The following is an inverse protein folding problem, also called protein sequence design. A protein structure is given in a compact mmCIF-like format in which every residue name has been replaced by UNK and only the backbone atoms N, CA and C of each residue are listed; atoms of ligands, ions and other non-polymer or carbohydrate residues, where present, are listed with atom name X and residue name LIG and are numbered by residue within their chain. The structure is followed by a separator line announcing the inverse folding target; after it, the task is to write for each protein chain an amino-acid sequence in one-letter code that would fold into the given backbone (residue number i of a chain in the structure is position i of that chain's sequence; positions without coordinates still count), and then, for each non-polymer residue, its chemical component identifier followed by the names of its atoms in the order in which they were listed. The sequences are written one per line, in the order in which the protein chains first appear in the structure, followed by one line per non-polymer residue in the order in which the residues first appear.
data_IF_165229159789
#
_entry.id   IF_165229159789
#
_cell.length_a   1.000
_cell.length_b   1.000
_cell.length_c   1.000
_cell.angle_alpha   90.00
_cell.angle_beta   90.00
_cell.angle_gamma   90.00
#
_symmetry.space_group_name_H-M   'P 1'
#
loop_
_entity.id
_entity.type
_entity.pdbx_description
1 polymer ?
#
# COMPACT_ATOMS: atom_id res chain seq x y z
N UNK A 1 -9.29 2.48 1.54
CA UNK A 1 -9.06 2.34 3.80
C UNK A 1 -7.92 1.67 3.86
N UNK A 2 -6.96 1.96 4.17
CA UNK A 2 -5.76 1.55 4.26
C UNK A 2 -5.87 0.64 4.98
N UNK A 3 -5.31 -0.92 5.20
CA UNK A 3 -4.91 -1.80 6.77
C UNK A 3 -3.84 -1.98 6.27
N UNK A 4 -3.46 -2.56 7.34
CA UNK A 4 -2.18 -3.15 7.46
C UNK A 4 -1.93 -4.87 6.63
N UNK A 5 -3.05 -5.22 6.84
CA UNK A 5 -3.14 -6.26 5.73
C UNK A 5 -2.70 -6.00 4.38
N UNK A 6 -3.25 -5.06 4.19
CA UNK A 6 -2.52 -4.74 2.85
C UNK A 6 -1.18 -4.26 2.07
N UNK A 7 -0.31 -4.55 2.96
CA UNK A 7 1.01 -4.25 2.92
C UNK A 7 1.60 -5.69 2.44
N UNK A 8 1.77 -6.95 3.04
CA UNK A 8 1.98 -8.34 3.30
C UNK A 8 3.75 -8.57 3.60
N UNK A 9 3.84 -9.46 2.98
CA UNK A 9 5.00 -10.10 3.04
C UNK A 9 5.70 -10.28 1.37
N UNK A 10 4.99 -10.31 0.45
CA UNK A 10 5.64 -10.86 -0.78
C UNK A 10 6.01 -12.46 -1.09
N UNK A 11 6.04 -12.94 -0.10
CA UNK A 11 5.67 -14.66 -0.34
C UNK A 11 5.39 -15.50 -1.17
N UNK A 12 4.46 -14.77 -2.08
CA UNK A 12 2.97 -15.45 -2.61
C UNK A 12 3.77 -16.13 -3.87
N UNK A 13 3.70 -17.67 -3.96
CA UNK A 13 4.15 -18.46 -5.09
C UNK A 13 3.20 -18.36 -6.18
N UNK A 14 2.00 -17.69 -6.87
CA UNK A 14 1.01 -17.01 -7.02
C UNK A 14 1.46 -16.53 -8.10
N UNK A 15 1.57 -15.67 -9.58
CA UNK A 15 1.82 -14.79 -10.33
C UNK A 15 1.10 -13.22 -9.37
N UNK A 16 1.80 -12.34 -9.11
CA UNK A 16 0.90 -11.24 -8.46
C UNK A 16 0.21 -10.58 -9.47
N UNK A 17 -0.83 -9.91 -8.59
CA UNK A 17 -2.21 -9.37 -8.93
C UNK A 17 -2.57 -8.22 -9.19
N UNK A 18 -2.94 -7.40 -10.11
CA UNK A 18 -2.97 -6.04 -9.99
C UNK A 18 -4.20 -5.83 -8.75
N UNK A 19 -3.32 -4.37 -8.56
CA UNK A 19 -4.03 -3.76 -7.15
C UNK A 19 -5.65 -3.16 -7.64
N UNK A 20 -6.55 -3.48 -6.83
CA UNK A 20 -7.83 -3.19 -6.91
C UNK A 20 -8.34 -1.44 -6.48
N UNK A 21 -7.16 -0.81 -6.03
CA UNK A 21 -7.43 0.80 -5.85
C UNK A 21 -6.99 1.72 -6.84
N UNK A 22 -6.52 1.47 -7.90
CA UNK A 22 -6.31 2.16 -9.37
C UNK A 22 -6.52 3.28 -9.45
N UNK A 23 -6.26 4.27 -9.49
CA UNK A 23 -6.87 5.62 -10.41
C UNK A 23 -7.01 4.79 -11.76
N UNK A 24 -8.17 6.09 -13.19
CA UNK A 24 -8.31 5.44 -13.60
C UNK A 24 -7.65 5.34 -15.00
N UNK A 25 -6.52 6.53 -14.97
CA UNK A 25 -5.96 6.42 -16.03
C UNK A 25 -5.60 4.65 -15.86
N UNK A 26 -4.62 4.66 -15.07
CA UNK A 26 -3.92 3.14 -14.88
C UNK A 26 -5.19 1.86 -14.32
N UNK A 27 -5.96 2.10 -13.94
CA UNK A 27 -7.06 1.37 -13.70
C UNK A 27 -7.81 -0.05 -15.31
N UNK A 28 -7.55 1.04 -16.61
CA UNK A 28 -7.31 0.35 -18.00
C UNK A 28 -6.31 -0.34 -18.26
N UNK A 29 -4.91 -0.02 -17.62
CA UNK A 29 -3.64 -0.85 -18.05
C UNK A 29 -3.04 -2.26 -18.15
N UNK A 30 -2.72 -2.98 -18.61
CA UNK A 30 -2.20 -4.72 -18.39
C UNK A 30 -1.34 -4.56 -17.04
N UNK A 31 -1.17 -5.18 -16.49
CA UNK A 31 -0.07 -5.46 -15.38
C UNK A 31 0.93 -6.53 -16.44
N UNK A 32 2.20 -5.97 -16.77
CA UNK A 32 3.29 -6.83 -16.80
C UNK A 32 3.35 -8.22 -16.27
N UNK A 33 3.66 -9.32 -17.18
CA UNK A 33 4.50 -10.43 -16.74
C UNK A 33 5.79 -10.61 -16.15
N UNK A 34 5.57 -10.97 -14.82
CA UNK A 34 7.30 -11.14 -14.13
C UNK A 34 7.96 -11.41 -14.77
N UNK A 35 8.22 -12.30 -16.21
CA UNK A 35 9.40 -12.14 -16.46
C UNK A 35 9.84 -10.99 -17.47
N UNK A 36 8.85 -10.38 -17.73
CA UNK A 36 9.37 -8.90 -18.38
C UNK A 36 9.85 -7.90 -17.47
N UNK A 37 9.37 -7.99 -16.10
CA UNK A 37 9.55 -7.19 -15.00
C UNK A 37 11.18 -7.35 -14.81
N UNK A 38 11.44 -8.56 -14.48
CA UNK A 38 12.65 -9.60 -14.33
C UNK A 38 13.63 -8.79 -15.64
N UNK A 39 13.47 -8.72 -16.58
CA UNK A 39 14.47 -8.28 -17.75
C UNK A 39 14.67 -7.15 -17.52
N UNK A 40 13.89 -6.40 -17.40
CA UNK A 40 13.61 -4.62 -17.22
C UNK A 40 14.84 -4.78 -15.60
N UNK A 41 15.04 -5.48 -14.85
CA UNK A 41 15.62 -5.62 -13.47
C UNK A 41 17.03 -6.38 -14.27
N UNK A 42 17.27 -7.22 -14.65
CA UNK A 42 18.57 -7.13 -14.90
C UNK A 42 19.23 -6.05 -15.91
N UNK A 43 18.60 -6.08 -16.82
CA UNK A 43 18.79 -4.63 -17.53
C UNK A 43 19.35 -3.51 -16.65
N UNK A 44 18.88 -3.12 -15.44
CA UNK A 44 18.71 -2.47 -14.65
C UNK A 44 19.79 -2.69 -13.37
N UNK A 45 20.44 -3.74 -12.85
CA UNK A 45 21.56 -4.16 -12.79
C UNK A 45 22.64 -3.91 -13.29
N UNK A 46 22.70 -4.57 -14.86
CA UNK A 46 23.79 -4.42 -15.71
C UNK A 46 24.43 -3.13 -15.72
N UNK A 47 22.84 -1.87 -16.09
CA UNK A 47 23.45 -0.59 -16.00
C UNK A 47 23.78 0.34 -15.08
N UNK A 48 23.36 -0.36 -13.70
CA UNK A 48 24.06 0.21 -12.50
C UNK A 48 25.18 0.05 -12.26
N UNK A 49 25.73 -1.32 -12.43
CA UNK A 49 27.13 -1.58 -12.29
C UNK A 49 27.76 -1.00 -13.68
N UNK A 50 27.65 -0.43 -14.63
CA UNK A 50 28.31 -0.19 -16.12
C UNK A 50 28.71 1.36 -15.65
N UNK A 51 27.53 2.22 -14.80
CA UNK A 51 27.77 3.35 -14.10
C UNK A 51 28.82 3.75 -13.11
N UNK A 52 28.26 2.20 -11.92
CA UNK A 52 29.77 2.24 -11.05
C UNK A 52 30.44 2.20 -11.44
N UNK A 53 30.88 1.05 -13.11
CA UNK A 53 32.32 1.45 -13.14
C UNK A 53 32.71 2.64 -14.35
N UNK A 54 31.78 3.23 -14.80
CA UNK A 54 32.62 4.73 -15.19
C UNK A 54 32.41 5.76 -14.25
N UNK A 55 32.39 5.70 -13.25
CA UNK A 55 32.29 6.81 -11.92
C UNK A 55 33.36 6.37 -11.45
N UNK A 56 33.39 4.86 -10.92
CA UNK A 56 35.00 4.45 -10.25
C UNK A 56 36.17 3.99 -11.02
N UNK A 57 36.18 3.88 -12.37
CA UNK A 57 37.13 4.04 -13.35
C UNK A 57 37.88 4.92 -13.54
N UNK A 58 36.68 6.22 -13.67
CA UNK A 58 37.91 7.75 -14.18
C UNK A 58 38.34 8.56 -12.77
N UNK A 59 38.44 7.51 -11.48
CA UNK A 59 38.72 8.47 -10.74
C UNK A 59 38.48 9.82 -10.02
N UNK A 60 36.65 9.70 -10.19
CA UNK A 60 36.01 10.97 -10.21
C UNK A 60 35.00 10.35 -8.60
N UNK A 61 35.27 10.48 -7.76
CA UNK A 61 34.42 9.92 -6.74
C UNK A 61 33.11 10.89 -6.59
N UNK A 62 31.77 10.14 -7.01
CA UNK A 62 30.53 11.00 -7.26
C UNK A 62 30.15 11.08 -5.39
N UNK A 63 30.13 11.95 -4.91
CA UNK A 63 29.99 12.31 -3.87
C UNK A 63 28.47 12.16 -3.36
N UNK A 64 27.48 11.66 -4.22
CA UNK A 64 26.19 11.78 -3.90
C UNK A 64 25.21 11.39 -4.80
N UNK A 65 24.29 10.15 -4.57
CA UNK A 65 23.00 9.53 -5.11
C UNK A 65 22.39 10.59 -6.38
N UNK A 66 22.58 11.89 -5.76
CA UNK A 66 21.96 12.91 -6.96
C UNK A 66 22.53 13.19 -7.82
N UNK A 67 24.09 13.40 -7.74
CA UNK A 67 24.77 13.37 -9.19
C UNK A 67 25.00 12.04 -10.24
N UNK A 68 25.22 10.72 -9.50
CA UNK A 68 24.65 9.75 -10.25
C UNK A 68 23.26 10.00 -11.12
N UNK A 69 21.98 10.47 -10.24
CA UNK A 69 21.05 10.26 -10.86
C UNK A 69 21.27 11.63 -12.22
N UNK A 70 21.87 12.57 -11.55
CA UNK A 70 22.06 13.88 -12.78
C UNK A 70 23.02 12.71 -14.56
N UNK A 71 23.67 12.10 -13.98
CA UNK A 71 24.59 11.13 -15.00
C UNK A 71 23.44 10.38 -15.88
N UNK A 72 22.88 9.58 -14.68
CA UNK A 72 21.87 8.55 -15.39
C UNK A 72 20.74 9.53 -16.03
N UNK A 73 19.96 10.50 -15.97
CA UNK A 73 19.39 11.19 -16.75
C UNK A 73 19.58 12.04 -17.98
N UNK A 74 21.25 12.03 -17.97
CA UNK A 74 22.02 12.28 -19.59
C UNK A 74 22.68 11.23 -20.38
N UNK A 75 22.20 9.85 -20.06
CA UNK A 75 22.51 8.57 -20.91
C UNK A 75 21.56 8.60 -21.98
N UNK A 76 22.01 7.99 -23.15
CA UNK A 76 21.74 8.48 -24.02
C UNK A 76 20.02 6.56 -24.60
N UNK A 77 20.13 6.26 -23.20
CA UNK A 77 19.27 4.96 -23.16
C UNK A 77 17.50 5.26 -23.59
N UNK A 78 17.40 4.71 -24.65
CA UNK A 78 15.83 5.17 -24.83
C UNK A 78 14.83 4.74 -23.55
N UNK A 79 14.02 5.24 -23.13
CA UNK A 79 13.35 4.73 -21.80
C UNK A 79 12.45 3.76 -22.19
N UNK A 80 11.82 3.46 -23.76
CA UNK A 80 11.00 2.38 -23.95
C UNK A 80 11.66 1.24 -23.98
N UNK A 81 12.99 1.16 -23.74
CA UNK A 81 13.49 -0.24 -23.21
C UNK A 81 13.19 -1.10 -21.88
N UNK A 82 12.42 0.23 -21.13
CA UNK A 82 12.11 -0.32 -19.51
C UNK A 82 10.35 0.09 -19.20
N UNK A 83 9.51 -0.41 -19.73
CA UNK A 83 8.38 0.29 -19.48
C UNK A 83 7.79 -0.65 -18.43
N UNK A 84 8.30 -2.32 -18.29
CA UNK A 84 7.60 -2.85 -17.94
C UNK A 84 7.72 -2.46 -16.31
N UNK A 85 9.09 -2.43 -15.51
CA UNK A 85 9.33 -1.71 -14.49
C UNK A 85 8.44 -0.90 -13.59
N UNK A 86 8.48 0.24 -14.57
CA UNK A 86 7.75 1.71 -14.18
C UNK A 86 5.96 1.18 -14.10
N UNK A 87 5.55 0.74 -14.72
CA UNK A 87 4.18 -0.05 -15.20
C UNK A 87 4.03 -0.82 -13.74
N UNK A 88 4.34 -2.00 -13.87
CA UNK A 88 4.31 -2.95 -13.29
C UNK A 88 4.46 -2.35 -11.51
N UNK A 89 5.17 -1.40 -11.47
CA UNK A 89 5.54 -0.37 -9.61
C UNK A 89 3.97 -0.01 -9.38
N UNK A 90 3.71 0.48 -10.59
CA UNK A 90 2.00 1.10 -10.11
C UNK A 90 0.89 0.60 -9.74
N UNK A 91 1.12 -0.57 -10.68
CA UNK A 91 0.00 -1.24 -11.11
C UNK A 91 -0.06 -2.72 -10.16
N UNK A 92 0.74 -3.46 -9.71
CA UNK A 92 1.12 -4.75 -8.74
C UNK A 92 0.22 -4.58 -7.74
N UNK A 93 -0.37 -5.32 -6.74
CA UNK A 93 -0.66 -5.59 -5.50
C UNK A 93 0.47 -5.62 -4.42
N UNK A 94 0.80 -4.76 -3.92
CA UNK A 94 1.50 -4.27 -2.71
C UNK A 94 2.20 -5.74 -2.00
N UNK A 95 1.33 -6.83 -1.20
CA UNK A 95 1.70 -7.82 -1.10
C UNK A 95 1.94 -9.00 -2.00
N UNK A 96 1.86 -8.47 -3.48
CA UNK A 96 2.18 -9.78 -3.99
C UNK A 96 3.46 -9.19 -4.73
N UNK A 97 4.34 -8.30 -4.98
CA UNK A 97 5.19 -8.05 -4.74
C UNK A 97 6.68 -8.84 -4.20
N UNK A 98 7.07 -9.46 -5.38
CA UNK A 98 8.25 -10.45 -5.33
C UNK A 98 9.65 -9.93 -4.53
N UNK A 99 10.02 -10.46 -3.11
CA UNK A 99 11.46 -10.02 -2.58
C UNK A 99 12.21 -9.77 -3.58
N UNK A 100 12.89 -10.65 -4.19
CA UNK A 100 13.69 -10.28 -5.27
C UNK A 100 13.86 -9.20 -6.42
N UNK A 101 12.42 -8.44 -6.70
CA UNK A 101 11.96 -7.45 -7.33
C UNK A 101 11.98 -6.08 -6.57
N UNK A 102 12.28 -6.24 -4.90
CA UNK A 102 11.56 -5.21 -4.36
C UNK A 102 11.75 -3.81 -4.13
N UNK A 103 13.36 -4.16 -4.19
CA UNK A 103 13.83 -2.90 -4.78
C UNK A 103 14.24 -1.96 -5.93
N UNK A 104 13.96 -2.55 -7.00
CA UNK A 104 13.55 -1.96 -8.31
C UNK A 104 12.25 -1.41 -8.20
N UNK A 105 11.66 -2.33 -7.85
CA UNK A 105 9.80 -1.41 -7.39
C UNK A 105 9.94 -0.33 -7.11
N UNK A 106 10.41 0.00 -5.74
CA UNK A 106 10.30 1.33 -4.69
C UNK A 106 10.94 2.52 -5.64
N UNK A 107 12.79 1.68 -6.35
CA UNK A 107 12.98 2.78 -7.24
C UNK A 107 12.21 3.21 -8.49
N UNK A 108 11.00 2.28 -9.27
CA UNK A 108 10.32 2.59 -10.31
C UNK A 108 8.81 3.53 -9.78
N UNK A 109 8.65 3.06 -8.25
CA UNK A 109 7.87 4.43 -7.75
C UNK A 109 8.23 5.96 -7.73
N UNK A 110 10.17 5.98 -7.19
CA UNK A 110 10.46 7.12 -7.30
C UNK A 110 10.63 7.79 -8.18
N UNK A 111 11.08 6.94 -9.21
CA UNK A 111 11.22 7.90 -10.83
C UNK A 111 9.92 7.92 -11.65
N UNK A 112 8.59 7.50 -11.04
CA UNK A 112 7.18 7.88 -11.11
C UNK A 112 6.78 9.40 -10.86
N UNK A 113 7.14 9.17 -9.08
CA UNK A 113 7.46 10.84 -8.38
C UNK A 113 8.09 11.76 -8.90
N UNK A 114 9.05 11.78 -9.37
CA UNK A 114 9.67 12.49 -10.57
C UNK A 114 9.40 12.97 -11.17
N UNK A 115 8.94 11.86 -12.37
CA UNK A 115 7.89 12.59 -13.35
C UNK A 115 6.97 13.31 -13.45
N UNK A 116 6.05 12.79 -12.67
CA UNK A 116 4.91 13.24 -11.94
C UNK A 116 5.19 14.74 -11.43
N UNK A 117 6.31 15.32 -11.24
CA UNK A 117 6.74 16.61 -10.57
C UNK A 117 6.81 17.22 -12.02
N UNK A 118 7.23 17.18 -13.06
CA UNK A 118 7.59 17.95 -13.96
C UNK A 118 6.17 18.49 -14.55
N UNK A 119 6.35 20.25 -14.38
CA UNK A 119 5.28 20.79 -14.55
C UNK A 119 4.39 21.20 -16.03
N UNK A 120 5.18 20.41 -17.23
CA UNK A 120 5.04 20.03 -18.42
C UNK A 120 5.73 19.08 -19.49
N UNK A 121 5.24 17.82 -18.84
CA UNK A 121 5.79 16.06 -18.97
C UNK A 121 5.73 16.00 -20.45
N UNK A 122 6.89 15.36 -21.72
CA UNK A 122 7.12 15.33 -22.70
C UNK A 122 5.60 14.37 -22.82
N UNK A 123 5.31 14.35 -24.34
CA UNK A 123 4.48 12.92 -24.27
C UNK A 123 5.24 11.88 -24.36
N UNK A 124 6.13 11.71 -24.79
CA UNK A 124 7.05 9.96 -24.25
C UNK A 124 6.92 9.87 -22.27
N UNK A 125 7.02 11.03 -21.68
CA UNK A 125 7.06 10.94 -20.10
C UNK A 125 5.50 10.64 -20.06
N UNK A 126 3.92 11.45 -20.93
CA UNK A 126 3.17 10.70 -20.65
C UNK A 126 2.56 9.50 -21.07
N UNK A 127 3.07 9.25 -21.80
CA UNK A 127 3.35 7.61 -22.62
C UNK A 127 3.62 6.91 -21.70
N UNK A 128 4.84 6.89 -20.72
CA UNK A 128 5.47 5.89 -19.92
C UNK A 128 4.84 5.95 -19.04
N UNK A 129 3.93 6.58 -18.24
CA UNK A 129 3.08 6.88 -17.09
C UNK A 129 2.09 6.41 -17.26
N UNK A 130 1.31 5.83 -18.70
CA UNK A 130 0.68 4.81 -19.03
C UNK A 130 -0.67 5.98 -19.59
N UNK A 131 -0.51 7.34 -19.71
CA UNK A 131 -1.45 8.17 -20.00
C UNK A 131 -1.24 8.37 -21.79
N UNK A 132 -2.35 8.51 -22.01
CA UNK A 132 -3.01 8.10 -23.47
C UNK A 132 -2.86 9.59 -24.40
N UNK A 133 -3.43 10.58 -23.50
CA UNK A 133 -3.50 11.77 -24.03
C UNK A 133 -3.15 12.85 -23.42
N UNK A 134 -2.41 14.06 -23.41
CA UNK A 134 -2.10 15.24 -23.05
C UNK A 134 -3.81 15.91 -22.00
N UNK A 135 -4.74 16.09 -22.59
CA UNK A 135 -5.57 16.12 -22.04
C UNK A 135 -6.33 15.53 -20.57
N UNK A 136 -5.73 14.65 -20.50
CA UNK A 136 -5.35 13.95 -19.26
C UNK A 136 -4.55 14.25 -18.07
N UNK A 137 -3.97 14.90 -19.13
CA UNK A 137 -2.58 15.59 -17.96
C UNK A 137 -3.11 17.09 -17.46
N UNK A 138 -4.36 17.14 -16.38
CA UNK A 138 -4.96 18.08 -15.95
C UNK A 138 -4.53 17.90 -14.25
N UNK A 139 -4.09 19.37 -13.53
CA UNK A 139 -3.80 19.34 -11.99
C UNK A 139 -3.92 18.53 -11.11
N UNK A 140 -5.55 18.32 -11.14
CA UNK A 140 -6.21 17.44 -10.23
C UNK A 140 -5.92 15.66 -10.79
N UNK A 141 -6.09 15.59 -11.92
CA UNK A 141 -5.37 13.82 -12.10
C UNK A 141 -4.07 14.03 -11.78
N UNK A 142 -3.06 14.83 -11.76
CA UNK A 142 -1.51 14.68 -11.37
C UNK A 142 -1.86 14.94 -9.99
N UNK A 143 -1.90 15.48 -9.46
CA UNK A 143 -2.34 15.41 -7.77
C UNK A 143 -2.82 14.00 -7.48
N UNK A 144 -3.78 13.34 -8.02
CA UNK A 144 -4.03 11.98 -7.76
C UNK A 144 -2.87 10.99 -7.83
N UNK A 145 -2.85 11.01 -9.39
CA UNK A 145 -1.22 9.82 -9.35
C UNK A 145 -0.14 10.25 -8.24
N UNK A 146 -0.01 11.39 -8.05
CA UNK A 146 1.31 12.06 -6.92
C UNK A 146 0.93 11.46 -5.49
N UNK A 147 -0.35 11.60 -5.12
CA UNK A 147 -0.77 10.83 -4.04
C UNK A 147 -0.89 9.31 -4.11
N UNK A 148 -1.46 8.52 -5.32
CA UNK A 148 -1.25 7.55 -5.38
C UNK A 148 -0.05 6.82 -5.38
N UNK A 149 0.94 7.36 -6.04
CA UNK A 149 2.55 7.20 -5.98
C UNK A 149 3.02 6.76 -4.35
N UNK A 150 2.84 7.86 -3.77
CA UNK A 150 3.40 8.30 -2.27
C UNK A 150 2.71 7.37 -1.74
N UNK A 151 1.26 6.80 -1.69
CA UNK A 151 0.49 5.66 -0.68
C UNK A 151 0.89 4.64 -1.37
N UNK A 152 1.45 4.36 -2.09
CA UNK A 152 2.21 2.56 -3.14
C UNK A 152 3.74 2.81 -2.30
N UNK A 153 4.63 3.79 -2.56
CA UNK A 153 5.98 3.77 -1.41
C UNK A 153 5.83 3.23 0.07
N UNK A 154 4.94 4.13 0.34
CA UNK A 154 4.68 3.85 1.95
C UNK A 154 4.44 2.68 2.26
N UNK A 155 3.37 2.32 1.48
CA UNK A 155 2.88 1.11 1.67
C UNK A 155 3.68 -0.05 1.39
N UNK A 156 4.90 -0.18 0.68
CA UNK A 156 6.00 -0.89 -0.01
C UNK A 156 7.24 -0.79 1.59
N UNK A 157 7.41 0.52 1.97
CA UNK A 157 8.37 0.75 2.79
C UNK A 157 7.38 -0.08 4.49
N UNK A 158 6.07 -0.02 4.47
CA UNK A 158 5.82 -0.47 5.38
C UNK A 158 5.66 -1.76 5.62
N UNK A 159 6.08 -2.85 4.74
CA UNK A 159 6.27 -4.34 4.28
C UNK A 159 6.68 -5.05 5.75
N UNK A 160 6.34 -6.04 6.30
CA UNK A 160 6.74 -6.66 7.44
C UNK A 160 8.10 -7.78 7.04
N UNK A 161 8.44 -7.66 5.69
CA UNK A 161 9.79 -8.10 5.37
C UNK A 161 10.38 -7.34 5.32
N UNK A 162 10.55 -5.90 5.21
CA UNK A 162 11.18 -5.20 5.29
C UNK A 162 11.50 -4.44 6.70
N UNK A 163 12.95 -4.08 6.47
CA UNK A 163 13.09 -3.44 7.68
C UNK A 163 13.27 -1.87 7.27
N UNK A 164 12.33 -1.45 6.44
CA UNK A 164 12.85 0.07 5.98
C UNK A 164 11.00 1.18 6.05
N UNK A 165 10.55 0.91 7.26
CA UNK A 165 9.74 1.47 7.60
C UNK A 165 9.96 3.01 8.19
N UNK A 166 11.55 3.41 8.21
CA UNK A 166 11.74 4.76 8.62
C UNK A 166 11.89 5.46 7.06
N UNK A 167 11.69 4.50 6.00
CA UNK A 167 12.24 5.44 4.88
C UNK A 167 10.96 6.41 4.30
N UNK A 168 9.76 5.62 4.79
CA UNK A 168 8.20 6.16 4.54
C UNK A 168 8.23 7.54 5.40
N UNK A 169 9.30 7.56 6.08
CA UNK A 169 8.83 8.97 7.56
C UNK A 169 8.84 10.33 6.57
N UNK A 170 9.91 10.75 5.89
CA UNK A 170 9.51 11.92 5.02
C UNK A 170 9.13 12.26 4.39
N UNK A 171 8.24 11.08 3.18
CA UNK A 171 7.00 10.90 2.64
C UNK A 171 5.92 10.96 2.91
N UNK A 172 5.76 10.53 4.31
CA UNK A 172 4.56 10.52 5.11
C UNK A 172 4.63 12.14 6.11
N UNK A 173 5.41 12.73 6.54
CA UNK A 173 5.88 14.18 6.45
C UNK A 173 5.31 15.25 5.73
N UNK A 174 5.67 15.00 4.46
CA UNK A 174 5.54 15.81 3.14
C UNK A 174 3.98 15.73 2.69
N UNK A 175 3.24 14.67 2.66
CA UNK A 175 1.81 14.43 2.65
C UNK A 175 0.95 15.35 3.78
N UNK A 176 1.19 15.35 4.97
CA UNK A 176 0.98 15.79 6.18
C UNK A 176 0.97 17.46 6.00
N UNK A 177 2.17 17.74 5.59
CA UNK A 177 2.49 19.17 5.34
C UNK A 177 1.46 19.87 4.14
N UNK A 178 1.43 19.27 3.34
CA UNK A 178 0.72 19.44 1.92
C UNK A 178 -0.63 19.44 2.21
N UNK A 179 -1.45 17.99 3.07
CA UNK A 179 -2.43 18.04 3.88
C UNK A 179 -2.98 19.95 4.32
N UNK A 180 -2.40 19.51 5.69
CA UNK A 180 -2.56 21.00 6.55
C UNK A 180 -2.38 22.13 5.48
N UNK A 181 -2.04 22.50 4.91
CA UNK A 181 -1.52 23.47 4.19
C UNK A 181 -3.09 23.98 2.98
N UNK A 182 -3.53 22.29 2.92
CA UNK A 182 -4.53 22.72 1.49
C UNK A 182 -5.90 22.45 1.89
N UNK A 183 -6.10 22.81 3.43
CA UNK A 183 -7.10 22.20 4.13
C UNK A 183 -7.92 23.55 4.90
N UNK A 184 -9.66 24.13 3.92
CA UNK A 184 -10.05 24.70 4.11
C UNK A 184 -9.79 25.71 6.00
N UNK A 185 -9.73 26.60 6.00
CA UNK A 185 -9.54 27.36 7.17
C UNK A 185 -10.58 26.38 8.61
N UNK A 186 -11.20 26.24 8.26
CA UNK A 186 -12.65 25.80 9.58
C UNK A 186 -11.94 24.56 10.07
N UNK A 187 -11.12 23.80 9.21
CA UNK A 187 -10.60 22.42 9.50
C UNK A 187 -9.18 22.48 10.09
N UNK A 188 -8.53 23.15 10.03
CA UNK A 188 -6.93 22.70 10.49
C UNK A 188 -6.86 22.92 11.66
N UNK A 189 -7.84 23.90 13.06
CA UNK A 189 -7.50 23.46 13.94
C UNK A 189 -8.01 21.95 14.51
N UNK A 190 -8.64 21.14 14.13
CA UNK A 190 -9.50 20.12 14.09
C UNK A 190 -9.11 19.27 12.60
N UNK A 191 -7.69 18.99 11.97
CA UNK A 191 -7.20 18.44 10.51
C UNK A 191 -7.67 17.07 10.63
N UNK A 192 -7.31 16.28 12.15
CA UNK A 192 -7.69 15.27 12.07
C UNK A 192 -8.86 14.32 11.91
N UNK A 193 -10.08 15.53 12.37
CA UNK A 193 -11.54 15.20 11.66
C UNK A 193 -11.64 15.02 10.22
N UNK A 194 -10.86 15.59 9.66
CA UNK A 194 -10.95 15.01 7.88
C UNK A 194 -10.47 13.42 7.79
N UNK A 195 -11.41 12.63 7.42
CA UNK A 195 -10.53 11.40 7.18
C UNK A 195 -9.86 10.77 6.18
N UNK A 196 -9.37 11.43 5.51
CA UNK A 196 -8.16 11.74 5.06
C UNK A 196 -6.76 11.65 5.00
N UNK A 197 -6.99 12.91 5.96
CA UNK A 197 -5.83 13.06 6.76
C UNK A 197 -5.51 12.47 8.18
N UNK A 198 -6.94 11.81 8.65
CA UNK A 198 -6.36 10.84 9.43
C UNK A 198 -5.89 9.48 9.62
N UNK A 199 -5.75 9.03 7.87
CA UNK A 199 -5.55 7.84 7.34
C UNK A 199 -4.00 8.03 7.17
N UNK A 200 -3.53 9.20 6.79
CA UNK A 200 -2.36 9.73 6.57
C UNK A 200 -1.59 9.94 7.70
N UNK A 201 -1.67 10.03 8.50
CA UNK A 201 -1.52 10.04 10.06
C UNK A 201 -1.63 9.20 11.04
N UNK A 202 -2.82 8.38 11.01
CA UNK A 202 -2.30 6.89 11.40
C UNK A 202 -0.68 6.21 10.95
N UNK A 203 -0.92 5.84 9.49
CA UNK A 203 0.69 5.45 8.56
C UNK A 203 1.93 6.63 9.16
N UNK A 204 1.66 7.62 10.14
CA UNK A 204 2.59 8.50 10.25
C UNK A 204 2.81 7.50 11.73
N UNK A 205 1.75 7.29 12.08
CA UNK A 205 1.97 6.30 13.81
C UNK A 205 2.75 5.09 13.16
N UNK A 206 2.30 4.60 12.34
CA UNK A 206 2.77 2.75 11.50
C UNK A 206 3.81 3.16 11.53
N UNK A 207 4.69 4.50 10.46
CA UNK A 207 6.58 4.23 10.42
C UNK A 207 6.95 4.69 11.33
N UNK A 208 6.72 5.24 12.25
CA UNK A 208 7.24 5.64 13.72
C UNK A 208 7.68 4.16 14.47
N UNK A 209 6.48 3.86 14.58
CA UNK A 209 6.40 2.19 15.54
C UNK A 209 7.42 1.43 15.22
N UNK A 210 6.84 1.02 13.60
CA UNK A 210 7.40 -0.22 12.94
C UNK A 210 8.77 0.31 12.82
N UNK A 211 9.69 1.43 12.77
CA UNK A 211 10.58 1.85 12.60
C UNK A 211 11.44 1.37 14.60
N UNK A 212 11.14 1.24 15.29
CA UNK A 212 11.07 1.64 16.64
C UNK A 212 11.65 2.57 17.12
N UNK A 213 10.87 3.69 16.83
CA UNK A 213 11.27 4.54 17.37
C UNK A 213 9.64 4.76 18.53
N UNK A 214 10.82 4.07 19.93
CA UNK A 214 9.54 4.53 21.17
C UNK A 214 9.55 5.74 21.88
N UNK A 215 9.49 6.81 21.73
CA UNK A 215 9.64 8.01 22.29
C UNK A 215 8.53 9.26 22.71
N UNK A 216 8.89 9.95 23.18
CA UNK A 216 7.95 11.35 24.16
C UNK A 216 7.18 11.86 22.61
N UNK A 217 7.49 11.85 20.97
CA UNK A 217 7.15 12.05 20.11
C UNK A 217 5.66 11.56 19.27
N UNK A 218 6.39 10.03 19.27
CA UNK A 218 5.92 9.00 19.15
C UNK A 218 4.70 8.39 19.84
N UNK A 219 4.44 8.86 21.03
CA UNK A 219 3.70 8.67 22.04
C UNK A 219 2.89 9.91 21.81
N UNK A 220 2.90 11.61 21.93
CA UNK A 220 2.33 12.68 21.41
C UNK A 220 1.34 12.05 19.95
N UNK A 221 1.99 11.78 19.16
CA UNK A 221 1.15 11.14 17.78
C UNK A 221 0.05 10.46 17.90
N UNK A 222 0.37 9.36 19.04
CA UNK A 222 -0.64 8.32 19.10
C UNK A 222 -1.95 9.00 20.19
N UNK A 223 -1.34 9.76 21.52
CA UNK A 223 -2.24 10.49 21.83
C UNK A 223 -3.02 11.96 21.40
N UNK A 224 -3.10 11.94 20.08
CA UNK A 224 -3.46 13.18 19.18
C UNK A 224 -4.49 12.01 18.47
N UNK A 225 -4.24 11.40 17.92
CA UNK A 225 -5.10 10.22 17.09
C UNK A 225 -5.67 9.79 18.03
N UNK A 226 -5.74 9.26 18.99
CA UNK A 226 -6.75 8.74 19.82
C UNK A 226 -8.11 9.61 20.36
N UNK A 227 -7.68 10.62 20.66
CA UNK A 227 -8.73 11.98 21.08
C UNK A 227 -9.38 12.68 20.01
N UNK A 228 -8.56 12.32 18.65
CA UNK A 228 -9.65 12.53 17.56
C UNK A 228 -10.29 11.70 16.79
N UNK A 229 -10.20 10.40 17.31
CA UNK A 229 -10.85 9.19 17.75
C UNK A 229 -12.34 9.14 18.51
N UNK A 230 -11.81 9.25 20.01
CA UNK A 230 -13.11 9.16 20.85
C UNK A 230 -13.84 10.85 19.99
N UNK A 231 -13.77 11.48 19.57
CA UNK A 231 -14.02 12.99 18.92
C UNK A 231 -15.06 12.44 17.81
N UNK A 232 -14.58 11.44 17.15
CA UNK A 232 -15.66 11.43 15.73
C UNK A 232 -15.53 9.31 15.66
N UNK A 233 -15.78 8.43 16.86
CA UNK A 233 -15.77 7.17 16.14
C UNK A 233 -17.42 7.07 16.08
N UNK A 234 -17.88 8.12 16.76
CA UNK A 234 -19.49 7.78 16.57
C UNK A 234 -20.36 8.20 15.06
N UNK A 235 -19.47 8.86 14.50
CA UNK A 235 -20.14 9.76 13.45
C UNK A 235 -18.90 9.36 11.99
N UNK A 236 -17.52 8.88 12.10
CA UNK A 236 -16.36 8.64 11.46
C UNK A 236 -16.05 6.87 11.01
N UNK A 237 -16.41 5.99 10.38
CA UNK A 237 -16.02 4.52 10.28
C UNK A 237 -14.26 4.42 10.64
N UNK A 238 -13.47 5.93 9.71
CA UNK A 238 -12.36 5.61 9.47
C UNK A 238 -11.68 5.98 11.26
N UNK A 239 -12.38 6.37 11.64
CA UNK A 239 -11.79 7.26 13.21
C UNK A 239 -12.05 5.91 13.82
N UNK A 240 -13.32 5.72 13.90
CA UNK A 240 -13.77 4.18 14.75
C UNK A 240 -12.99 2.55 14.13
N UNK A 241 -12.54 2.61 13.05
CA UNK A 241 -11.25 1.43 12.96
C UNK A 241 -10.20 1.64 13.13
N UNK A 242 -9.34 3.04 13.21
CA UNK A 242 -8.57 3.39 14.02
C UNK A 242 -8.03 3.10 15.68
N UNK A 243 -9.23 3.12 15.96
CA UNK A 243 -8.94 3.12 17.61
C UNK A 243 -8.04 1.85 18.12
N UNK A 244 -8.88 0.98 17.51
CA UNK A 244 -7.47 -0.34 17.85
C UNK A 244 -5.86 -0.50 17.61
N UNK A 245 -6.12 -0.18 16.42
CA UNK A 245 -4.23 0.46 15.79
C UNK A 245 -4.13 1.13 16.85
N UNK A 246 -4.50 2.61 17.45
CA UNK A 246 -3.69 3.27 17.80
C UNK A 246 -3.42 2.70 19.59
N UNK A 247 -4.22 1.82 20.25
CA UNK A 247 -4.18 1.37 21.06
C UNK A 247 -3.15 0.06 21.48
N UNK A 248 -2.98 -0.51 20.20
CA UNK A 248 -2.04 -1.60 19.92
C UNK A 248 -1.11 -1.29 19.98
N UNK A 249 -0.46 0.31 19.11
CA UNK A 249 0.94 0.83 19.04
C UNK A 249 1.49 1.31 20.38
N UNK A 250 0.13 2.23 21.08
CA UNK A 250 0.72 2.82 22.72
C UNK A 250 0.69 2.06 23.56
N UNK A 251 0.17 0.73 23.84
CA UNK A 251 0.76 -0.22 24.67
C UNK A 251 1.82 -0.52 24.34
N UNK A 252 2.58 -0.76 23.34
CA UNK A 252 3.83 -1.29 22.82
C UNK A 252 4.89 0.09 23.20
N UNK A 253 4.48 1.26 22.16
CA UNK A 253 5.46 2.59 22.91
C UNK A 253 5.70 2.78 24.16
N UNK A 254 4.64 2.76 25.40
CA UNK A 254 4.45 2.80 26.80
C UNK A 254 4.98 2.04 27.08
N UNK A 255 5.01 1.02 26.67
CA UNK A 255 5.93 -0.47 27.54
C UNK A 255 7.42 -0.24 27.26
N UNK A 256 8.03 0.58 25.90
CA UNK A 256 9.24 0.54 25.51
C UNK A 256 9.72 1.66 26.12
N UNK A 257 8.69 2.39 26.89
CA UNK A 257 9.54 3.50 27.50
C UNK A 257 9.01 3.41 28.96
N UNK A 258 8.60 2.50 29.37
CA UNK A 258 8.57 2.43 31.20
C UNK A 258 7.70 3.32 31.42
N UNK A 259 6.70 4.03 31.06
CA UNK A 259 5.92 4.93 31.14
C UNK A 259 4.65 4.79 31.47
N UNK A 260 3.85 5.23 32.31
CA UNK A 260 2.58 5.62 32.06
C UNK A 260 2.11 3.72 32.71
N UNK A 261 2.01 3.55 33.43
CA UNK A 261 1.58 1.17 33.56
C UNK A 261 0.02 1.39 33.19
N UNK A 262 -0.34 2.29 34.09
CA UNK A 262 -1.86 2.14 33.99
C UNK A 262 -2.90 2.54 32.50
N UNK A 263 -2.19 3.47 32.02
CA UNK A 263 -2.46 3.41 30.66
C UNK A 263 -2.12 2.73 29.47
N UNK A 264 -0.97 1.76 30.02
CA UNK A 264 0.12 0.83 29.14
C UNK A 264 -1.09 -0.27 29.32
N UNK A 265 -1.45 -0.60 30.34
CA UNK A 265 -2.40 -1.72 30.69
C UNK A 265 -3.86 -1.47 30.34
N UNK A 266 -4.54 -1.13 30.25
CA UNK A 266 -5.75 -0.53 29.89
C UNK A 266 -5.97 -0.49 28.45
N UNK A 267 -4.99 0.22 27.51
CA UNK A 267 -4.78 0.13 26.09
C UNK A 267 -4.50 -1.20 25.79
N UNK A 268 -3.63 -2.18 26.72
CA UNK A 268 -3.24 -3.55 26.03
C UNK A 268 -4.93 -4.49 26.50
N UNK A 269 -5.49 -4.15 27.42
CA UNK A 269 -6.83 -4.55 27.91
C UNK A 269 -7.58 -4.33 26.40
N UNK A 270 -8.11 -3.30 25.88
CA UNK A 270 -8.94 -2.41 25.15
C UNK A 270 -8.56 -3.18 23.83
N UNK A 271 -7.39 -3.33 22.99
CA UNK A 271 -6.78 -3.82 21.50
C UNK A 271 -7.16 -5.43 22.17
N UNK A 272 -6.75 -6.47 22.80
CA UNK A 272 -6.78 -7.85 23.14
C UNK A 272 -8.63 -7.59 23.31
N UNK A 273 -9.23 -6.82 24.02
CA UNK A 273 -10.93 -7.05 23.77
C UNK A 273 -11.06 -7.01 22.04
N UNK A 274 -11.29 -5.93 21.59
CA UNK A 274 -11.11 -6.22 20.35
C UNK A 274 -10.46 -6.87 19.32
N UNK A 275 -9.64 -7.86 19.40
CA UNK A 275 -8.93 -9.07 18.91
C UNK A 275 -10.08 -10.41 19.41
N UNK A 276 -10.19 -10.01 20.34
CA UNK A 276 -11.01 -11.47 20.81
C UNK A 276 -12.45 -11.08 20.51
N UNK A 277 -13.20 -10.01 20.34
CA UNK A 277 -14.40 -9.87 19.64
C UNK A 277 -14.14 -9.67 17.94
N UNK A 278 -13.30 -9.71 17.47
CA UNK A 278 -12.96 -9.47 16.16
C UNK A 278 -13.06 -11.22 15.79
N UNK A 279 -13.82 -11.28 14.54
CA UNK A 279 -13.32 -12.65 13.66
C UNK A 279 -11.98 -12.58 13.17
N UNK A 280 -11.96 -13.93 12.63
CA UNK A 280 -10.50 -14.32 11.56
C UNK A 280 -9.60 -13.21 10.85
N UNK A 281 -10.90 -12.62 9.84
CA UNK A 281 -10.67 -11.54 8.75
C UNK A 281 -9.88 -10.27 9.39
N UNK A 282 -10.34 -9.78 11.01
CA UNK A 282 -9.78 -8.55 11.92
C UNK A 282 -8.24 -9.17 11.99
N UNK A 283 -8.52 -10.43 12.91
CA UNK A 283 -6.93 -10.32 13.79
C UNK A 283 -5.81 -10.83 12.41
N UNK A 284 -6.24 -11.15 11.60
CA UNK A 284 -4.88 -11.06 10.06
C UNK A 284 -5.12 -10.08 9.61
N UNK A 285 -5.78 -8.54 10.15
CA UNK A 285 -5.45 -7.12 10.04
C UNK A 285 -4.29 -6.27 10.57
N UNK A 286 -4.81 -6.94 11.95
CA UNK A 286 -3.86 -6.44 13.48
C UNK A 286 -2.64 -7.39 13.32
N UNK A 287 -2.64 -8.61 12.72
CA UNK A 287 -1.11 -9.58 13.08
C UNK A 287 -0.13 -8.19 12.78
N UNK A 288 -0.03 -7.95 11.35
CA UNK A 288 1.17 -7.21 11.24
C UNK A 288 1.96 -6.35 12.20
N UNK A 289 1.17 -5.40 12.86
CA UNK A 289 1.43 -4.64 14.09
C UNK A 289 1.57 -5.85 15.23
N UNK A 290 1.81 -6.82 15.37
CA UNK A 290 1.84 -7.99 16.81
C UNK A 290 3.42 -8.15 16.77
N UNK A 291 3.44 -8.86 15.31
CA UNK A 291 4.32 -10.08 15.11
C UNK A 291 5.41 -9.53 14.13
N UNK A 292 6.01 -8.10 14.36
CA UNK A 292 7.58 -7.73 13.54
C UNK A 292 8.65 -8.18 14.19
N UNK A 293 9.19 -9.25 13.16
CA UNK A 293 10.76 -9.66 13.68
C UNK A 293 11.55 -8.68 14.38
N UNK A 294 11.38 -7.63 14.07
CA UNK A 294 12.19 -6.37 14.38
C UNK A 294 12.26 -5.41 15.31
N UNK A 295 10.89 -6.31 15.86
CA UNK A 295 10.24 -5.24 17.22
C UNK A 295 10.52 -5.89 18.46
N UNK A 296 10.47 -5.82 19.29
CA UNK A 296 10.15 -6.03 20.73
C UNK A 296 8.83 -6.60 20.41
N UNK A 297 8.91 -8.19 21.82
CA UNK A 297 7.69 -8.61 22.13
C UNK A 297 6.60 -7.59 22.65
N UNK A 298 5.14 -8.04 21.58
CA UNK A 298 4.05 -6.70 21.75
C UNK A 298 3.23 -7.60 23.03
N UNK A 299 3.29 -6.50 24.20
CA UNK A 299 2.28 -6.89 25.06
C UNK A 299 0.49 -6.70 24.54
N UNK A 300 -0.08 -6.79 23.99
CA UNK A 300 -1.03 -7.43 23.01
C UNK A 300 -0.63 -8.63 23.19
N UNK A 301 -0.04 -9.04 21.92
CA UNK A 301 0.65 -10.27 21.04
C UNK A 301 0.83 -11.26 22.63
N UNK A 302 0.97 -10.84 23.81
CA UNK A 302 1.63 -11.52 24.38
C UNK A 302 0.30 -12.07 25.64
N UNK A 303 -0.20 -11.26 26.10
CA UNK A 303 -1.88 -10.29 26.91
C UNK A 303 -2.66 -12.04 25.86
N UNK A 304 -2.44 -11.89 24.54
CA UNK A 304 -3.51 -12.94 24.01
C UNK A 304 -3.43 -13.81 23.71
N UNK A 305 -1.74 -14.18 23.55
CA UNK A 305 -1.30 -15.76 23.48
C UNK A 305 -1.54 -16.17 24.86
N UNK A 306 -1.87 -15.65 25.67
CA UNK A 306 -2.13 -16.35 26.77
C UNK A 306 -3.38 -17.11 27.00
N UNK A 307 -4.24 -16.60 26.15
CA UNK A 307 -5.48 -17.12 26.19
C UNK A 307 -5.87 -18.25 25.39
N UNK A 308 -7.36 -19.06 25.63
CA UNK A 308 -7.56 -20.09 24.63
C UNK A 308 -6.89 -20.19 23.41
N UNK A 309 -7.12 -19.04 22.64
CA UNK A 309 -7.29 -18.40 20.76
C UNK A 309 -6.01 -18.44 20.59
N UNK A 310 -4.65 -18.20 21.44
CA UNK A 310 -3.42 -18.36 21.11
C UNK A 310 -2.80 -19.00 20.02
N UNK A 311 -2.53 -20.08 20.50
CA UNK A 311 -1.97 -21.30 19.76
C UNK A 311 -2.25 -21.17 18.16
N UNK A 312 -3.57 -20.96 18.32
CA UNK A 312 -4.41 -21.08 16.93
C UNK A 312 -3.71 -19.67 16.23
N UNK A 313 -4.11 -18.44 16.63
CA UNK A 313 -3.55 -17.25 16.25
C UNK A 313 -2.04 -17.37 15.83
N UNK A 314 -1.29 -18.00 16.87
CA UNK A 314 0.40 -17.97 16.27
C UNK A 314 0.45 -19.13 15.22
N UNK A 315 -0.16 -20.30 15.17
CA UNK A 315 -0.20 -21.27 14.67
C UNK A 315 -0.33 -20.90 12.92
N UNK A 316 -1.93 -19.65 12.78
CA UNK A 316 -2.11 -19.53 11.63
C UNK A 316 -0.78 -19.06 10.75
N UNK A 317 -0.33 -19.34 9.91
CA UNK A 317 1.24 -19.20 9.21
C UNK A 317 0.28 -18.33 7.85
N UNK A 318 1.58 -17.67 7.31
CA UNK A 318 1.07 -16.94 5.93
C UNK A 318 0.28 -17.74 4.96
N UNK A 319 0.33 -19.11 4.98
CA UNK A 319 -0.39 -20.23 3.91
C UNK A 319 -1.85 -19.76 4.02
N UNK A 320 -2.52 -19.69 5.68
CA UNK A 320 -3.65 -19.46 5.91
C UNK A 320 -4.31 -17.93 5.46
N UNK A 321 -3.71 -16.89 4.85
CA UNK A 321 -3.98 -15.72 4.04
C UNK A 321 -3.49 -16.50 2.69
N UNK A 322 -3.51 -16.96 2.55
CA UNK A 322 -3.20 -18.02 0.55
C UNK A 322 -4.58 -18.52 0.58
N UNK A 323 -4.75 -19.36 1.98
CA UNK A 323 -6.01 -19.82 1.84
C UNK A 323 -7.83 -19.39 1.74
N UNK A 324 -7.27 -17.69 2.19
CA UNK A 324 -8.57 -16.74 2.34
C UNK A 324 -8.45 -15.89 1.12
N UNK A 325 -7.31 -15.53 0.87
CA UNK A 325 -7.32 -14.58 -0.51
C UNK A 325 -7.82 -15.81 -2.20
N UNK A 326 -7.20 -16.51 -2.12
CA UNK A 326 -8.01 -18.00 -3.22
C UNK A 326 -8.98 -18.44 -3.01
N UNK A 327 -9.53 -18.62 -1.89
CA UNK A 327 -10.86 -18.81 -1.48
C UNK A 327 -12.19 -17.62 -1.84
N UNK A 328 -11.54 -16.32 -1.94
CA UNK A 328 -11.75 -14.98 -2.33
C UNK A 328 -12.35 -14.99 -3.95
N UNK A 329 -11.00 -15.48 -4.41
CA UNK A 329 -10.71 -15.74 -5.86
C UNK A 329 -11.52 -17.16 -6.80
N UNK A 330 -11.30 -17.94 -5.60
CA UNK A 330 -12.17 -19.53 -5.79
C UNK A 330 -13.84 -19.39 -5.87
N UNK A 331 -14.62 -18.27 -4.89
CA UNK A 331 -15.67 -18.65 -5.25
C UNK A 331 -15.96 -17.31 -6.68
N UNK A 332 -15.35 -16.75 -7.01
CA UNK A 332 -15.86 -15.86 -8.25
C UNK A 332 -15.77 -16.47 -9.67
N UNK A 333 -17.21 -16.96 -10.08
CA UNK A 333 -17.71 -17.58 -10.88
C UNK A 333 -18.03 -16.95 -12.42
N UNK A 334 -18.29 -17.56 -13.81
CA UNK A 334 -18.49 -16.60 -14.49
C UNK A 334 -20.32 -16.69 -14.49
N UNK A 335 -20.97 -15.67 -14.71
CA UNK A 335 -22.54 -15.42 -14.10
C UNK A 335 -23.29 -16.52 -15.13
N UNK A 336 -22.76 -16.79 -16.58
CA UNK A 336 -23.41 -17.58 -16.88
C UNK A 336 -23.22 -19.16 -17.56
N UNK A 337 -21.66 -19.34 -17.02
CA UNK A 337 -21.39 -20.84 -17.68
C UNK A 337 -20.83 -21.38 -16.12
N UNK A 338 -20.34 -20.47 -14.91
CA UNK A 338 -20.00 -21.01 -13.32
C UNK A 338 -18.98 -21.51 -13.90
N UNK A 339 -18.06 -21.04 -15.25
CA UNK A 339 -16.38 -21.34 -14.92
C UNK A 339 -15.78 -20.56 -13.87
N UNK A 340 -14.59 -21.11 -12.89
CA UNK A 340 -14.35 -20.74 -11.93
C UNK A 340 -13.35 -19.75 -12.09
N UNK A 341 -12.54 -19.05 -11.44
CA UNK A 341 -11.53 -18.31 -11.36
C UNK A 341 -10.32 -19.71 -10.45
N UNK A 342 -8.95 -19.62 -10.82
CA UNK A 342 -8.41 -18.90 -11.72
C UNK A 342 -8.39 -19.70 -13.08
N UNK A 343 -9.09 -21.15 -13.42
CA UNK A 343 -9.41 -21.67 -14.36
C UNK A 343 -9.71 -20.97 -15.94
N UNK A 344 -10.94 -20.05 -15.31
CA UNK A 344 -10.98 -18.96 -16.50
C UNK A 344 -10.54 -17.34 -16.17
N UNK A 345 -10.39 -16.26 -16.43
CA UNK A 345 -10.30 -15.18 -16.53
C UNK A 345 -10.92 -14.44 -16.97
N UNK A 346 -12.08 -13.98 -15.25
CA UNK A 346 -13.11 -13.23 -15.56
C UNK A 346 -12.69 -11.48 -15.67
N UNK A 347 -14.01 -11.12 -16.11
CA UNK A 347 -14.18 -9.66 -16.43
C UNK A 347 -15.75 -9.37 -16.00
N UNK A 348 -15.38 -8.44 -15.45
CA UNK A 348 -16.45 -7.51 -14.91
C UNK A 348 -17.27 -6.91 -15.82
N UNK A 349 -18.78 -7.14 -15.56
CA UNK A 349 -19.62 -5.68 -17.00
C UNK A 349 -18.96 -4.74 -17.22
N UNK A 350 -18.79 -4.04 -17.93
CA UNK A 350 -18.60 -2.53 -17.90
C UNK A 350 -19.48 -1.76 -17.37
N UNK A 351 -20.99 -2.19 -17.36
CA UNK A 351 -21.89 -1.51 -16.58
C UNK A 351 -22.47 -0.67 -15.56
N UNK A 352 -21.93 -2.20 -15.11
CA UNK A 352 -22.42 -2.03 -13.04
C UNK A 352 -21.43 -2.71 -12.44
N UNK A 353 -20.17 -3.00 -13.38
CA UNK A 353 -18.72 -4.02 -12.32
C UNK A 353 -19.44 -4.81 -11.05
N UNK A 354 -21.04 -5.43 -11.09
CA UNK A 354 -21.35 -6.38 -10.07
C UNK A 354 -20.90 -7.30 -10.71
N UNK A 355 -20.90 -7.96 -11.98
CA UNK A 355 -21.35 -9.36 -12.42
C UNK A 355 -19.87 -9.20 -13.44
N UNK A 356 -19.62 -10.89 -13.73
CA UNK A 356 -18.40 -10.94 -14.02
C UNK A 356 -18.62 -12.12 -15.17
N UNK A 357 -18.05 -12.41 -16.32
CA UNK A 357 -17.83 -12.85 -16.88
C UNK A 357 -16.63 -13.27 -17.78
N UNK A 358 -16.63 -15.14 -18.11
CA UNK A 358 -15.30 -15.32 -18.44
C UNK A 358 -15.06 -14.71 -19.85
N UNK A 359 -16.07 -14.24 -20.81
CA UNK A 359 -16.43 -13.74 -22.71
C UNK A 359 -17.42 -13.15 -22.57
N UNK A 360 -17.03 -12.54 -23.74
CA UNK A 360 -17.77 -10.95 -23.96
C UNK A 360 -19.24 -12.36 -24.43
N UNK A 361 -18.53 -13.59 -24.94
CA UNK A 361 -19.85 -14.71 -25.33
C UNK A 361 -20.73 -14.81 -24.34
N UNK A 362 -20.43 -14.97 -23.04
CA UNK A 362 -20.98 -15.30 -22.03
C UNK A 362 -22.20 -14.24 -21.39
N UNK A 363 -21.41 -13.02 -21.88
CA UNK A 363 -22.07 -11.63 -21.07
C UNK A 363 -23.08 -11.70 -21.98
N UNK A 364 -23.20 -11.75 -23.38
CA UNK A 364 -24.46 -11.89 -24.59
C UNK A 364 -25.18 -12.46 -24.56
N UNK A 365 -24.90 -14.11 -23.80
CA UNK A 365 -25.65 -14.95 -23.29
C UNK A 365 -26.58 -14.84 -21.94
N UNK A 366 -26.11 -14.16 -21.26
CA UNK A 366 -26.30 -13.63 -19.79
C UNK A 366 -27.53 -12.63 -20.21
N UNK A 367 -27.21 -11.55 -20.85
CA UNK A 367 -27.36 -9.97 -20.99
C UNK A 367 -29.35 -10.32 -21.13
N UNK A 368 -29.96 -10.68 -21.24
CA UNK A 368 -31.68 -11.28 -21.63
C UNK A 368 -31.71 -10.57 -19.93
N UNK A 369 -30.94 -11.67 -19.52
CA UNK A 369 -31.37 -11.81 -17.75
C UNK A 369 -30.67 -10.73 -16.99
N UNK A 370 -29.05 -10.28 -17.26
CA UNK A 370 -28.11 -9.51 -16.78
C UNK A 370 -28.56 -8.40 -16.60
N UNK A 371 -29.55 -7.61 -17.98
CA UNK A 371 -30.25 -6.30 -18.29
C UNK A 371 -31.39 -5.75 -17.19
N UNK A 372 -31.88 -6.49 -17.02
CA UNK A 372 -32.57 -6.35 -15.15
C UNK A 372 -32.36 -5.95 -14.03
N UNK A 373 -31.04 -6.13 -13.84
CA UNK A 373 -30.28 -6.20 -12.50
C UNK A 373 -29.18 -5.40 -13.05
N UNK A 374 -28.42 -5.02 -14.11
CA UNK A 374 -27.90 -4.27 -14.14
C UNK A 374 -28.11 -2.86 -14.15
N UNK A 375 -27.70 -2.07 -12.91
CA UNK A 375 -27.78 -0.91 -12.37
C UNK A 375 -26.80 -0.35 -12.68
N UNK A 376 -26.67 0.90 -13.40
CA UNK A 376 -25.19 1.71 -13.59
C UNK A 376 -24.74 2.46 -12.46
N UNK A 377 -23.16 1.95 -12.36
CA UNK A 377 -22.70 2.37 -10.27
C UNK A 377 -22.66 3.72 -10.77
N UNK A 378 -23.62 4.76 -9.82
CA UNK A 378 -23.43 6.06 -10.04
C UNK A 378 -22.16 6.01 -8.96
N UNK A 379 -21.48 6.98 -9.85
CA UNK A 379 -20.35 7.52 -9.64
C UNK A 379 -20.41 8.33 -8.12
#
# INVERSE_FOLDING_TARGET
MYNASDIGTGKSLAEPAKAADLPPPWSSLALPSMADVRKDVVFFQKMRSLLWQEMFGKGNMIETLEEGMKIYNNLPFKTSSMENLPRFSQLVAIPDIPPDVVDFVAYGLQMTLQRLAEEDPSTDTLESLGLRSRTQWDRRTRDQLIAHTRMRLIRLCLREDLTRAADALPILQAMLDHAKATLPKFYRENWLDDPASMTVYMQYADALVFSNRFDAETKKVLDELLAATDRKANTSLVHRKCVPMVHTHLALVLQQMGVEPEQQKKSTKLAVEHLKNGGAAQQERIRPYLMRKSQPPHPVAVLFAYGDKAEEFLARSADARRKTSEASRGGQVCAKCLAKAPDVSLSMCSACHQTQYCSRACQEKDWKAHKKSCRRATA
#
